data_IF_987403008397
#
_entry.id   IF_987403008397
#
_cell.length_a   1.000
_cell.length_b   1.000
_cell.length_c   1.000
_cell.angle_alpha   90.00
_cell.angle_beta   90.00
_cell.angle_gamma   90.00
#
_symmetry.space_group_name_H-M   'P 1'
#
loop_
_entity.id
_entity.type
_entity.pdbx_description
1 polymer ?
#
# COMPACT_ATOMS: atom_id res chain seq x y z
N UNK A 1 59.74 -19.17 -66.42
CA UNK A 1 58.12 -18.84 -66.08
C UNK A 1 58.36 -19.38 -64.44
N UNK A 2 56.83 -18.13 -63.82
CA UNK A 2 56.60 -18.21 -61.84
C UNK A 2 56.07 -18.67 -61.69
N UNK A 3 56.45 -19.94 -60.69
CA UNK A 3 55.33 -20.88 -59.75
C UNK A 3 54.78 -19.91 -58.48
N UNK A 4 53.66 -20.11 -58.43
CA UNK A 4 52.64 -19.36 -57.52
C UNK A 4 52.70 -20.79 -56.39
N UNK A 5 53.07 -19.89 -55.36
CA UNK A 5 52.81 -20.87 -54.11
C UNK A 5 52.09 -20.29 -53.30
N UNK A 6 50.86 -21.14 -52.74
CA UNK A 6 49.99 -21.38 -52.07
C UNK A 6 49.91 -21.70 -50.53
N UNK A 7 50.67 -21.00 -49.68
CA UNK A 7 50.53 -20.91 -48.28
C UNK A 7 48.99 -21.25 -47.90
N UNK A 8 48.80 -22.55 -47.43
CA UNK A 8 47.53 -22.88 -46.26
C UNK A 8 48.00 -23.24 -44.64
N UNK A 9 48.00 -21.77 -44.28
CA UNK A 9 47.68 -22.05 -42.90
C UNK A 9 46.64 -22.80 -42.17
N UNK A 10 47.43 -24.29 -41.92
CA UNK A 10 46.61 -25.24 -40.71
C UNK A 10 46.45 -24.70 -39.57
N UNK A 11 45.45 -24.00 -39.34
CA UNK A 11 44.79 -23.65 -37.79
C UNK A 11 44.08 -24.87 -36.99
N UNK A 12 45.02 -25.27 -35.72
CA UNK A 12 44.79 -26.25 -35.02
C UNK A 12 43.78 -25.76 -33.65
N UNK A 13 42.76 -25.99 -34.29
CA UNK A 13 41.11 -26.09 -32.67
C UNK A 13 41.94 -26.87 -31.72
N UNK A 14 41.93 -26.36 -30.90
CA UNK A 14 41.90 -26.92 -29.07
C UNK A 14 40.39 -27.41 -29.09
N UNK A 15 39.65 -28.15 -28.38
CA UNK A 15 38.53 -28.75 -28.33
C UNK A 15 38.16 -27.50 -26.84
N UNK A 16 36.89 -26.31 -27.09
CA UNK A 16 36.58 -25.82 -26.22
C UNK A 16 36.09 -26.80 -25.20
N UNK A 17 36.16 -26.97 -24.09
CA UNK A 17 35.31 -27.93 -23.06
C UNK A 17 34.40 -26.85 -22.65
N UNK A 18 33.24 -27.16 -23.27
CA UNK A 18 31.68 -26.75 -22.16
C UNK A 18 31.56 -26.88 -21.27
N UNK A 19 32.50 -26.18 -20.04
CA UNK A 19 32.09 -26.60 -18.57
C UNK A 19 30.80 -25.86 -18.53
N UNK A 20 29.23 -26.64 -18.16
CA UNK A 20 28.61 -26.23 -17.88
C UNK A 20 28.75 -25.61 -16.26
N UNK A 21 28.75 -24.37 -16.47
CA UNK A 21 28.80 -23.22 -15.17
C UNK A 21 27.43 -23.95 -14.23
N UNK A 22 27.19 -24.31 -13.70
CA UNK A 22 26.77 -24.68 -11.89
C UNK A 22 26.02 -23.11 -11.90
N UNK A 23 24.97 -23.08 -12.56
CA UNK A 23 23.40 -22.23 -11.86
C UNK A 23 23.94 -21.95 -10.43
N UNK A 24 24.07 -20.57 -9.92
CA UNK A 24 24.07 -20.51 -8.53
C UNK A 24 22.66 -20.59 -7.54
N UNK A 25 22.87 -21.38 -6.40
CA UNK A 25 21.44 -21.50 -5.85
C UNK A 25 21.09 -20.67 -5.35
N UNK A 26 21.57 -19.01 -5.11
CA UNK A 26 21.07 -18.26 -4.67
C UNK A 26 21.78 -16.35 -5.88
N UNK A 27 20.95 -16.17 -6.22
CA UNK A 27 21.12 -14.80 -7.02
C UNK A 27 22.23 -13.95 -6.34
N UNK A 28 23.74 -13.72 -6.68
CA UNK A 28 24.68 -12.83 -6.71
C UNK A 28 24.27 -12.02 -6.17
N UNK A 29 23.73 -11.51 -5.89
CA UNK A 29 23.73 -9.50 -5.24
C UNK A 29 24.45 -10.00 -3.95
N UNK A 30 25.10 -8.60 -4.08
CA UNK A 30 26.00 -8.66 -3.08
C UNK A 30 24.72 -7.54 -1.47
N UNK A 31 24.56 -8.71 -0.93
CA UNK A 31 23.38 -7.97 0.27
C UNK A 31 24.40 -7.07 0.80
N UNK A 32 23.43 -5.50 1.13
CA UNK A 32 23.51 -4.65 1.93
C UNK A 32 24.36 -4.75 3.28
N UNK A 33 24.42 -6.07 3.69
CA UNK A 33 25.09 -6.50 5.04
C UNK A 33 25.27 -8.20 5.18
N UNK A 34 26.58 -8.17 5.53
CA UNK A 34 27.07 -9.80 5.49
C UNK A 34 25.69 -10.82 6.60
N UNK A 35 25.61 -11.95 6.57
CA UNK A 35 24.32 -12.61 6.75
C UNK A 35 24.38 -12.22 8.36
N UNK A 36 25.72 -12.48 9.19
CA UNK A 36 25.77 -12.57 10.54
C UNK A 36 25.30 -11.35 11.63
N UNK A 37 25.40 -9.81 10.60
CA UNK A 37 25.03 -8.35 10.28
C UNK A 37 23.77 -8.34 10.46
N UNK A 38 23.07 -8.71 9.26
CA UNK A 38 22.00 -8.48 9.20
C UNK A 38 21.02 -9.63 10.66
N UNK A 39 21.30 -10.78 10.86
CA UNK A 39 20.83 -11.52 11.90
C UNK A 39 21.08 -10.87 13.47
N UNK A 40 22.18 -10.16 13.29
CA UNK A 40 22.31 -9.13 14.67
C UNK A 40 21.52 -8.00 14.53
N UNK A 41 21.23 -6.85 13.95
CA UNK A 41 20.47 -5.96 13.06
C UNK A 41 19.05 -6.37 13.51
N UNK A 42 18.26 -7.64 12.99
CA UNK A 42 17.27 -8.15 13.52
C UNK A 42 16.82 -8.63 14.75
N UNK A 43 17.73 -8.88 15.33
CA UNK A 43 17.47 -9.60 16.53
C UNK A 43 17.70 -8.20 17.87
N UNK A 44 18.29 -7.53 17.57
CA UNK A 44 17.95 -6.26 18.24
C UNK A 44 16.99 -5.64 18.33
N UNK A 45 16.46 -5.37 16.70
CA UNK A 45 14.95 -4.10 16.25
C UNK A 45 14.19 -5.53 16.83
N UNK A 46 13.72 -6.59 17.13
CA UNK A 46 12.99 -7.68 17.59
C UNK A 46 12.96 -7.36 19.22
N UNK A 47 13.82 -8.02 19.73
CA UNK A 47 13.89 -7.38 21.04
C UNK A 47 13.59 -5.74 21.64
N UNK A 48 14.15 -4.81 21.05
CA UNK A 48 13.29 -3.39 21.52
C UNK A 48 11.84 -3.02 20.95
N UNK A 49 11.52 -4.17 19.98
CA UNK A 49 10.10 -4.23 19.72
C UNK A 49 9.07 -5.18 21.03
N UNK A 50 9.58 -5.72 21.06
CA UNK A 50 8.86 -7.16 22.27
C UNK A 50 8.90 -5.90 23.82
N UNK A 51 10.12 -4.98 23.69
CA UNK A 51 10.40 -4.17 24.87
C UNK A 51 9.31 -3.02 25.14
N UNK A 52 9.31 -2.53 23.86
CA UNK A 52 8.06 -1.61 23.95
C UNK A 52 6.33 -2.28 23.83
N UNK A 53 6.10 -3.29 23.28
CA UNK A 53 4.59 -4.23 23.62
C UNK A 53 4.64 -4.58 24.93
N UNK A 54 5.72 -4.65 25.30
CA UNK A 54 5.38 -5.44 27.24
C UNK A 54 5.53 -4.33 28.27
N UNK A 55 5.80 -3.06 27.79
CA UNK A 55 5.71 -1.61 28.58
C UNK A 55 4.41 -1.43 28.07
N UNK A 56 3.80 -1.29 26.99
CA UNK A 56 2.53 -1.21 26.84
C UNK A 56 1.79 -1.92 27.20
N UNK A 57 1.84 -3.69 27.82
CA UNK A 57 0.82 -4.47 28.23
C UNK A 57 0.83 -3.98 29.84
N UNK A 58 2.06 -3.64 30.44
CA UNK A 58 2.18 -3.76 31.95
C UNK A 58 1.77 -2.13 32.17
N UNK A 59 1.66 -1.07 31.10
CA UNK A 59 1.08 0.28 31.80
C UNK A 59 -0.39 -0.02 31.80
N UNK A 60 -0.99 -0.36 31.31
CA UNK A 60 -2.73 -0.84 30.83
C UNK A 60 -2.90 -2.87 30.85
N UNK A 61 -3.63 -3.32 31.78
CA UNK A 61 -4.23 -4.50 30.88
C UNK A 61 -5.58 -4.29 29.87
N UNK A 62 -4.95 -4.66 28.48
CA UNK A 62 -5.84 -3.73 27.63
C UNK A 62 -7.31 -4.42 27.70
N UNK A 63 -8.14 -3.38 27.88
CA UNK A 63 -9.41 -3.77 28.09
C UNK A 63 -9.95 -4.68 27.13
N UNK A 64 -10.93 -5.80 27.52
CA UNK A 64 -11.59 -6.76 26.44
C UNK A 64 -12.32 -5.86 25.27
N UNK A 65 -12.82 -4.85 25.56
CA UNK A 65 -12.73 -3.88 24.35
C UNK A 65 -11.98 -2.57 24.03
N UNK A 66 -11.37 -2.85 22.67
CA UNK A 66 -9.82 -2.19 22.63
C UNK A 66 -10.49 -0.93 22.63
N UNK A 67 -10.06 0.47 23.14
CA UNK A 67 -9.86 1.37 23.33
C UNK A 67 -8.76 2.56 22.94
N UNK A 68 -9.08 3.49 22.07
CA UNK A 68 -7.22 3.73 21.78
C UNK A 68 -7.57 5.10 21.23
N UNK A 69 -6.71 6.02 22.01
CA UNK A 69 -6.45 7.24 22.03
C UNK A 69 -5.52 7.48 20.82
N UNK A 70 -5.87 9.13 19.97
CA UNK A 70 -5.21 9.65 18.85
C UNK A 70 -4.61 10.74 19.33
N UNK A 71 -3.97 10.64 20.00
CA UNK A 71 -2.96 11.92 20.01
C UNK A 71 -3.18 13.51 18.98
N UNK A 72 -3.18 12.78 17.91
CA UNK A 72 -3.00 14.27 16.83
C UNK A 72 -4.55 14.29 16.82
N UNK A 73 -5.16 14.15 17.53
CA UNK A 73 -6.88 14.54 16.81
C UNK A 73 -7.47 14.99 18.40
N UNK A 74 -7.07 14.15 19.52
CA UNK A 74 -7.49 14.10 21.09
C UNK A 74 -8.69 13.52 21.53
N UNK A 75 -8.91 12.67 20.38
CA UNK A 75 -10.57 11.24 20.03
C UNK A 75 -9.73 10.02 20.42
N UNK A 76 -10.54 9.58 20.74
CA UNK A 76 -10.88 7.55 20.69
C UNK A 76 -11.53 7.04 19.50
N UNK A 77 -10.92 5.73 19.35
CA UNK A 77 -11.38 4.72 18.55
C UNK A 77 -11.70 4.08 19.53
N UNK A 78 -12.71 3.01 19.80
CA UNK A 78 -13.25 2.47 20.16
C UNK A 78 -13.78 1.16 19.68
N UNK A 79 -13.85 -0.57 19.80
CA UNK A 79 -14.21 -1.39 19.26
C UNK A 79 -15.76 -1.67 19.74
N UNK A 80 -16.10 -1.32 20.61
CA UNK A 80 -17.91 -1.63 20.79
C UNK A 80 -18.25 -1.70 19.72
N UNK A 81 -18.04 -1.21 19.05
CA UNK A 81 -19.10 -0.49 17.89
C UNK A 81 -18.40 -1.71 16.69
N UNK A 82 -17.00 -1.74 16.47
CA UNK A 82 -16.26 -2.41 15.99
C UNK A 82 -15.30 -0.96 14.96
N UNK A 83 -15.38 -0.17 14.95
CA UNK A 83 -14.95 1.23 14.43
C UNK A 83 -13.76 1.05 14.45
N UNK A 84 -12.40 0.53 15.07
CA UNK A 84 -11.42 0.75 15.45
C UNK A 84 -10.85 -0.52 14.53
N UNK A 85 -11.52 -1.55 14.83
CA UNK A 85 -10.73 -2.98 13.66
C UNK A 85 -11.69 -2.52 12.23
N UNK A 86 -13.01 -1.47 11.73
CA UNK A 86 -13.12 -1.41 10.67
C UNK A 86 -12.20 -0.15 10.36
N UNK A 87 -11.81 0.86 11.09
CA UNK A 87 -10.54 1.75 10.31
C UNK A 87 -8.90 1.29 9.77
N UNK A 88 -8.87 0.48 10.94
CA UNK A 88 -7.33 -0.52 10.86
C UNK A 88 -7.61 -1.74 8.94
N UNK A 89 -8.48 -2.06 9.00
CA UNK A 89 -8.81 -2.85 7.80
C UNK A 89 -8.88 -1.92 6.45
N UNK A 90 -9.29 -0.97 6.60
CA UNK A 90 -9.89 -0.62 5.32
C UNK A 90 -9.06 1.10 5.45
N UNK A 91 -7.73 0.83 5.67
CA UNK A 91 -6.79 1.82 5.46
C UNK A 91 -6.27 3.07 6.24
N UNK A 92 -7.07 2.87 7.52
CA UNK A 92 -7.11 4.13 8.22
C UNK A 92 -7.06 4.73 8.02
N UNK A 93 -5.51 6.37 8.51
CA UNK A 93 -5.43 7.33 8.40
C UNK A 93 -5.38 7.66 6.66
N UNK A 94 -5.12 6.88 5.84
CA UNK A 94 -4.72 6.80 4.51
C UNK A 94 -5.96 7.46 3.75
N UNK A 95 -7.31 6.92 4.18
CA UNK A 95 -8.48 6.50 3.77
C UNK A 95 -9.80 6.79 4.39
N UNK A 96 -9.18 7.57 5.82
CA UNK A 96 -10.64 7.85 7.08
C UNK A 96 -10.15 9.08 7.09
N UNK A 97 -8.62 9.13 7.25
CA UNK A 97 -8.06 10.35 8.71
C UNK A 97 -8.23 9.83 9.87
N UNK A 98 -8.06 10.92 10.82
CA UNK A 98 -8.29 10.73 12.14
C UNK A 98 -9.65 10.85 12.77
N UNK A 99 -10.15 10.56 13.72
CA UNK A 99 -11.37 11.15 14.55
C UNK A 99 -10.99 12.09 14.84
N UNK A 100 -12.43 13.17 14.33
CA UNK A 100 -12.37 14.23 14.50
C UNK A 100 -13.88 14.51 15.91
N UNK A 101 -14.42 13.12 15.99
CA UNK A 101 -15.28 13.40 17.25
C UNK A 101 -15.32 12.59 18.16
N UNK A 102 -15.75 12.07 19.43
CA UNK A 102 -16.53 10.71 20.12
C UNK A 102 -17.52 10.14 19.26
N UNK A 103 -17.77 8.96 20.00
CA UNK A 103 -19.12 8.20 19.48
C UNK A 103 -20.34 8.92 19.66
N UNK A 104 -21.87 9.64 18.58
CA UNK A 104 -22.33 10.37 18.94
C UNK A 104 -23.69 9.25 18.22
N UNK A 105 -24.70 9.94 19.15
CA UNK A 105 -26.06 9.25 18.50
C UNK A 105 -26.75 10.03 17.79
N UNK A 106 -27.26 9.63 16.18
CA UNK A 106 -27.67 10.16 15.27
C UNK A 106 -28.65 9.51 14.49
N UNK A 107 -30.37 9.88 14.32
CA UNK A 107 -30.81 9.36 13.58
C UNK A 107 -31.04 7.63 14.34
N UNK A 108 -30.25 7.69 15.47
CA UNK A 108 -30.99 6.54 16.43
C UNK A 108 -29.71 5.49 15.95
N UNK A 109 -28.61 5.89 15.61
CA UNK A 109 -27.46 5.18 15.10
C UNK A 109 -26.41 5.67 16.01
N UNK A 110 -25.30 5.00 16.63
CA UNK A 110 -23.80 5.50 17.26
C UNK A 110 -23.44 5.75 15.82
N UNK A 111 -22.31 6.86 15.99
CA UNK A 111 -21.61 7.23 14.65
C UNK A 111 -20.74 7.98 15.26
N UNK A 112 -19.38 7.88 14.77
CA UNK A 112 -17.87 8.99 14.61
C UNK A 112 -18.20 9.25 13.34
N UNK A 113 -17.70 10.80 13.42
CA UNK A 113 -16.59 11.63 12.79
C UNK A 113 -15.36 11.05 12.30
N UNK A 114 -14.93 11.38 11.34
CA UNK A 114 -13.49 10.96 11.14
C UNK A 114 -13.27 12.48 10.15
N UNK A 115 -11.87 12.85 9.38
CA UNK A 115 -11.29 14.22 8.75
C UNK A 115 -12.56 14.08 7.25
N UNK A 116 -12.25 12.35 7.05
CA UNK A 116 -12.80 12.05 5.06
C UNK A 116 -14.42 11.15 5.70
N UNK A 117 -14.80 10.57 6.87
CA UNK A 117 -15.81 10.02 6.74
C UNK A 117 -16.84 9.95 7.85
N UNK A 118 -17.41 9.29 7.89
CA UNK A 118 -18.66 9.44 9.35
C UNK A 118 -18.83 7.69 9.23
N UNK A 119 -18.83 7.06 10.14
CA UNK A 119 -19.16 5.35 10.21
C UNK A 119 -20.08 5.59 10.79
N UNK A 120 -20.89 4.38 10.83
CA UNK A 120 -22.66 4.46 11.26
C UNK A 120 -22.32 2.47 11.89
N UNK A 121 -22.45 2.45 13.02
CA UNK A 121 -22.78 1.07 13.72
C UNK A 121 -24.13 1.11 13.43
N UNK A 122 -24.40 -0.47 12.70
CA UNK A 122 -25.52 -0.99 12.47
C UNK A 122 -25.80 -2.46 13.06
N UNK A 123 -26.28 -2.31 14.04
CA UNK A 123 -26.76 -3.60 15.07
C UNK A 123 -27.35 -4.74 14.43
N UNK A 124 -27.73 -4.26 13.37
CA UNK A 124 -28.87 -5.18 12.54
C UNK A 124 -27.94 -6.51 11.98
N UNK A 125 -26.06 -6.03 11.91
CA UNK A 125 -25.87 -6.82 10.92
C UNK A 125 -24.63 -6.96 11.58
N UNK A 126 -24.89 -7.02 13.12
CA UNK A 126 -23.45 -7.68 14.38
C UNK A 126 -22.97 -8.91 13.30
N UNK A 127 -21.76 -8.91 13.35
CA UNK A 127 -20.48 -9.89 13.35
C UNK A 127 -20.26 -10.31 11.43
N UNK A 128 -21.00 -8.92 10.70
CA UNK A 128 -20.83 -9.35 9.46
C UNK A 128 -20.19 -7.85 9.02
N UNK A 129 -19.19 -8.36 7.34
CA UNK A 129 -18.60 -6.72 7.09
C UNK A 129 -19.73 -5.49 7.26
N UNK A 130 -20.86 -5.56 7.29
CA UNK A 130 -21.75 -4.58 7.57
C UNK A 130 -22.12 -3.77 8.75
N UNK A 131 -21.54 -4.27 9.50
CA UNK A 131 -21.72 -3.97 11.19
C UNK A 131 -21.35 -2.69 11.05
N UNK A 132 -20.21 -2.11 9.88
CA UNK A 132 -19.48 -1.03 10.34
C UNK A 132 -20.15 -0.58 8.35
N UNK A 133 -21.13 0.65 8.31
CA UNK A 133 -20.70 1.37 6.98
C UNK A 133 -20.75 2.91 7.22
N UNK A 134 -20.49 3.17 6.08
CA UNK A 134 -19.78 4.63 6.08
C UNK A 134 -21.27 5.57 5.38
N UNK A 135 -21.25 6.64 6.03
CA UNK A 135 -22.63 7.32 5.20
C UNK A 135 -22.26 8.35 4.25
N UNK A 136 -23.05 8.38 3.57
CA UNK A 136 -23.31 9.13 1.93
C UNK A 136 -22.65 10.29 2.06
N UNK A 137 -21.98 10.71 2.44
CA UNK A 137 -21.45 12.25 2.29
C UNK A 137 -20.88 12.99 1.25
N UNK A 138 -20.76 12.31 0.45
CA UNK A 138 -20.67 12.44 -0.97
C UNK A 138 -21.82 13.17 -1.58
N UNK A 139 -23.12 12.60 -1.38
CA UNK A 139 -24.51 12.40 -1.83
C UNK A 139 -24.89 13.53 -0.95
N UNK A 140 -24.96 14.11 0.36
CA UNK A 140 -25.00 14.91 1.05
C UNK A 140 -24.00 16.52 1.31
N UNK A 141 -23.12 16.15 0.63
CA UNK A 141 -22.33 17.70 0.80
C UNK A 141 -22.42 18.29 -0.66
N UNK A 142 -22.89 17.42 -2.12
CA UNK A 142 -23.37 17.82 -3.33
C UNK A 142 -24.76 17.51 -3.76
N UNK A 143 -25.36 17.80 -2.22
CA UNK A 143 -26.82 17.74 -2.76
C UNK A 143 -27.33 19.01 -3.36
N UNK A 144 -28.15 19.58 -4.64
CA UNK A 144 -28.29 20.30 -4.89
C UNK A 144 -27.14 20.60 -6.43
N UNK A 145 -26.53 19.61 -6.37
CA UNK A 145 -25.33 20.12 -7.05
C UNK A 145 -26.03 19.21 -8.62
N UNK A 146 -25.73 19.99 -10.23
CA UNK A 146 -26.45 19.38 -11.08
C UNK A 146 -25.07 18.55 -12.02
N UNK A 147 -25.37 17.40 -12.09
CA UNK A 147 -24.18 16.59 -12.49
C UNK A 147 -24.16 16.36 -13.87
N UNK A 148 -24.20 16.77 -15.21
CA UNK A 148 -23.92 15.80 -16.50
C UNK A 148 -23.70 14.57 -16.44
N UNK A 149 -24.74 13.50 -17.21
CA UNK A 149 -23.87 12.07 -17.74
C UNK A 149 -22.78 11.80 -18.14
N UNK A 150 -21.75 10.93 -17.51
CA UNK A 150 -21.09 10.40 -17.77
C UNK A 150 -21.25 9.51 -19.65
N UNK A 151 -20.07 9.94 -20.20
CA UNK A 151 -20.03 9.26 -21.27
C UNK A 151 -19.79 7.92 -21.52
N UNK A 152 -20.57 6.48 -21.96
CA UNK A 152 -19.18 5.50 -21.90
C UNK A 152 -18.30 5.26 -23.31
N UNK A 153 -16.99 5.72 -22.90
CA UNK A 153 -15.83 5.54 -23.87
C UNK A 153 -14.91 4.42 -23.04
N UNK A 154 -14.21 4.17 -23.93
CA UNK A 154 -13.13 3.07 -24.41
C UNK A 154 -12.07 3.35 -22.73
N UNK A 155 -11.32 2.44 -22.16
CA UNK A 155 -10.99 2.30 -20.40
C UNK A 155 -11.97 3.42 -19.69
N UNK A 156 -12.75 3.29 -19.55
CA UNK A 156 -13.69 3.47 -18.25
C UNK A 156 -14.66 2.94 -17.64
N UNK A 157 -15.19 2.49 -16.70
CA UNK A 157 -16.02 1.91 -16.54
C UNK A 157 -17.18 2.64 -16.36
N UNK A 158 -18.71 2.30 -16.74
CA UNK A 158 -19.81 2.73 -16.96
C UNK A 158 -20.62 2.55 -15.61
N UNK A 159 -21.50 2.87 -15.08
CA UNK A 159 -22.40 2.63 -13.93
C UNK A 159 -23.82 3.15 -13.64
N UNK A 160 -24.64 2.44 -14.33
CA UNK A 160 -25.85 2.72 -14.59
C UNK A 160 -27.14 3.45 -14.18
N UNK A 161 -26.20 3.07 -12.65
CA UNK A 161 -26.95 3.28 -11.17
C UNK A 161 -27.35 4.91 -11.07
N UNK A 162 -25.89 5.59 -11.28
CA UNK A 162 -25.47 7.00 -11.37
C UNK A 162 -25.62 7.56 -12.88
N UNK A 163 -25.27 6.72 -13.60
CA UNK A 163 -24.93 7.55 -15.04
C UNK A 163 -23.50 8.01 -14.98
N UNK A 164 -22.68 7.71 -14.37
CA UNK A 164 -21.10 7.89 -14.16
C UNK A 164 -20.43 7.21 -14.83
N UNK A 165 -19.28 7.90 -14.98
CA UNK A 165 -17.89 6.99 -15.67
C UNK A 165 -16.69 7.22 -14.60
N UNK A 166 -15.93 6.18 -14.41
CA UNK A 166 -14.78 5.96 -13.55
C UNK A 166 -13.02 5.32 -14.16
N UNK A 167 -12.02 5.86 -14.25
CA UNK A 167 -11.34 5.50 -15.41
C UNK A 167 -10.07 6.07 -14.92
N UNK A 168 -8.97 6.07 -15.52
CA UNK A 168 -7.62 6.08 -14.69
C UNK A 168 -6.65 6.36 -13.80
N UNK A 169 -6.45 6.83 -13.10
CA UNK A 169 -5.82 7.01 -11.28
C UNK A 169 -7.06 7.13 -11.09
N UNK A 170 -7.96 7.29 -10.60
CA UNK A 170 -9.16 6.98 -9.91
C UNK A 170 -10.08 5.93 -9.91
N UNK A 171 -9.70 5.02 -11.28
CA UNK A 171 -10.23 3.84 -11.15
C UNK A 171 -9.54 3.09 -10.42
N UNK A 172 -8.57 3.11 -10.88
CA UNK A 172 -7.06 2.18 -10.40
C UNK A 172 -7.15 2.28 -8.18
N UNK A 173 -7.25 3.48 -7.93
CA UNK A 173 -7.59 3.94 -6.81
C UNK A 173 -8.62 3.65 -6.13
N UNK A 174 -10.19 3.36 -6.82
CA UNK A 174 -11.27 2.84 -5.97
C UNK A 174 -10.96 1.69 -6.12
N UNK A 175 -10.56 0.51 -7.46
CA UNK A 175 -10.50 -0.61 -7.54
C UNK A 175 -9.43 -1.22 -6.21
N UNK A 176 -8.30 -0.64 -5.46
CA UNK A 176 -7.60 -0.76 -4.50
C UNK A 176 -7.88 -0.56 -3.79
N UNK A 177 -8.35 0.83 -3.18
CA UNK A 177 -8.39 0.93 -1.68
C UNK A 177 -9.55 0.73 -1.12
N UNK A 178 -10.89 0.45 -1.56
CA UNK A 178 -12.00 0.29 -0.68
C UNK A 178 -13.25 -0.40 -1.57
N UNK A 179 -13.04 0.25 -3.06
CA UNK A 179 -14.09 0.01 -4.27
C UNK A 179 -15.26 0.64 -3.73
N UNK A 180 -16.70 -0.19 -4.32
CA UNK A 180 -17.92 0.02 -3.89
C UNK A 180 -18.42 0.25 -2.14
N UNK A 181 -17.82 -0.51 -1.40
CA UNK A 181 -17.88 -0.44 0.10
C UNK A 181 -17.55 0.48 0.52
N UNK A 182 -16.42 1.10 0.23
CA UNK A 182 -15.99 2.36 1.15
C UNK A 182 -15.89 3.68 0.19
N UNK A 183 -16.29 3.83 -0.61
CA UNK A 183 -16.32 5.13 -1.85
C UNK A 183 -18.13 5.14 -2.29
N UNK A 184 -18.49 4.04 -2.55
CA UNK A 184 -19.47 3.69 -3.21
C UNK A 184 -19.32 3.94 -4.63
N UNK A 185 -20.28 4.29 -5.38
CA UNK A 185 -20.31 4.57 -6.98
C UNK A 185 -20.23 6.23 -7.49
N UNK A 186 -19.55 6.46 -8.59
CA UNK A 186 -19.55 7.58 -8.51
C UNK A 186 -20.42 8.75 -8.90
N UNK A 187 -20.86 9.89 -8.91
CA UNK A 187 -21.74 10.29 -8.67
C UNK A 187 -21.38 11.66 -9.59
N UNK A 188 -20.59 12.04 -10.38
CA UNK A 188 -19.92 12.93 -10.74
C UNK A 188 -18.98 12.34 -11.78
N UNK A 189 -19.01 13.27 -12.80
CA UNK A 189 -17.68 12.92 -13.91
C UNK A 189 -16.55 14.13 -13.34
N UNK A 190 -15.14 13.93 -14.12
CA UNK A 190 -13.82 14.42 -13.32
C UNK A 190 -14.39 15.31 -14.19
N UNK A 191 -14.02 16.70 -12.88
CA UNK A 191 -14.31 18.27 -13.05
C UNK A 191 -12.71 19.21 -12.63
N UNK A 192 -12.87 20.31 -12.60
CA UNK A 192 -11.57 20.85 -11.84
C UNK A 192 -12.55 21.86 -11.28
N UNK A 193 -11.77 21.42 -10.17
CA UNK A 193 -12.51 22.70 -8.67
C UNK A 193 -11.20 23.12 -8.05
N UNK A 194 -11.69 24.20 -7.26
CA UNK A 194 -10.48 24.64 -5.94
C UNK A 194 -10.17 23.60 -5.07
N UNK A 195 -9.73 22.96 -4.74
CA UNK A 195 -9.21 22.06 -3.29
C UNK A 195 -9.57 22.98 -2.18
N UNK A 196 -10.28 22.65 -1.64
CA UNK A 196 -10.61 23.45 0.33
C UNK A 196 -9.67 22.93 0.79
N UNK A 197 -8.44 21.95 0.86
CA UNK A 197 -7.20 21.84 1.44
C UNK A 197 -6.19 22.39 0.97
N UNK A 198 -5.98 22.76 0.25
CA UNK A 198 -4.97 23.67 -0.34
C UNK A 198 -4.92 24.48 -1.51
N UNK A 199 -6.40 25.03 -1.70
CA UNK A 199 -6.47 26.05 -2.50
C UNK A 199 -6.31 26.29 -3.96
N UNK A 200 -5.52 24.66 -4.38
CA UNK A 200 -5.14 25.24 -5.97
C UNK A 200 -6.23 24.36 -6.69
N UNK A 201 -6.19 24.62 -7.58
CA UNK A 201 -7.39 23.78 -8.82
C UNK A 201 -6.68 22.43 -9.04
N UNK A 202 -7.53 21.58 -8.75
CA UNK A 202 -7.74 19.96 -8.42
C UNK A 202 -8.82 19.42 -9.82
N UNK A 203 -8.04 17.92 -10.33
CA UNK A 203 -9.11 17.24 -10.92
C UNK A 203 -9.66 16.97 -9.93
N UNK A 204 -11.14 16.71 -9.65
CA UNK A 204 -11.82 16.13 -8.60
C UNK A 204 -12.82 15.16 -9.27
N UNK A 205 -13.79 14.62 -8.41
CA UNK A 205 -14.66 13.23 -8.88
C UNK A 205 -15.04 13.17 -7.46
N UNK A 206 -16.32 13.21 -7.52
CA UNK A 206 -17.39 12.63 -6.61
C UNK A 206 -18.14 11.47 -6.32
N UNK A 207 -17.80 10.75 -5.22
CA UNK A 207 -18.35 9.14 -4.92
C UNK A 207 -19.54 9.54 -4.24
N UNK A 208 -20.55 8.46 -3.69
CA UNK A 208 -21.22 8.46 -2.75
C UNK A 208 -21.07 8.90 -1.58
N UNK A 209 -19.43 8.34 -0.96
CA UNK A 209 -19.47 8.21 0.41
C UNK A 209 -17.77 9.11 0.22
N UNK A 210 -17.26 9.55 -1.10
CA UNK A 210 -15.96 10.07 -0.75
C UNK A 210 -16.09 10.90 -1.96
N UNK A 211 -15.02 12.03 -1.46
CA UNK A 211 -14.62 13.01 -3.11
C UNK A 211 -12.95 12.70 -3.13
N UNK A 212 -12.73 12.56 -4.74
CA UNK A 212 -11.19 12.04 -4.28
C UNK A 212 -10.35 13.58 -5.67
N UNK A 213 -9.65 13.50 -5.51
CA UNK A 213 -8.52 14.75 -5.30
C UNK A 213 -7.44 14.16 -6.30
N UNK A 214 -6.85 15.14 -7.67
CA UNK A 214 -5.55 13.92 -8.24
C UNK A 214 -4.59 15.18 -8.14
N UNK A 215 -3.80 14.88 -7.31
CA UNK A 215 -2.53 15.12 -6.88
C UNK A 215 -0.85 14.37 -8.15
N UNK A 216 -0.44 15.42 -9.49
CA UNK A 216 0.35 14.74 -10.41
C UNK A 216 1.89 14.62 -9.66
N UNK A 217 1.92 15.65 -8.50
CA UNK A 217 3.08 16.55 -8.29
C UNK A 217 3.61 15.10 -6.97
N UNK A 218 2.32 14.57 -6.73
CA UNK A 218 2.87 13.36 -5.78
C UNK A 218 3.76 12.41 -6.64
N UNK A 219 3.80 12.15 -7.28
CA UNK A 219 5.16 11.09 -8.44
C UNK A 219 5.80 11.98 -8.57
N UNK A 220 7.30 11.27 -8.18
CA UNK A 220 8.47 11.92 -8.45
C UNK A 220 8.52 12.03 -10.14
N UNK A 221 9.06 12.92 -10.96
CA UNK A 221 9.03 13.31 -12.76
C UNK A 221 9.70 12.16 -13.18
N UNK A 222 10.94 11.23 -12.17
CA UNK A 222 11.52 10.32 -12.89
C UNK A 222 10.47 9.28 -13.29
N UNK A 223 9.72 8.46 -12.15
CA UNK A 223 8.49 7.93 -12.26
C UNK A 223 7.42 7.96 -13.00
N UNK A 224 7.42 9.51 -13.32
CA UNK A 224 6.15 9.63 -14.42
C UNK A 224 6.88 9.93 -15.76
N UNK A 225 8.19 10.09 -16.06
CA UNK A 225 8.87 10.03 -17.26
C UNK A 225 8.33 8.29 -17.95
N UNK A 226 8.97 7.32 -16.78
CA UNK A 226 9.30 5.58 -16.34
C UNK A 226 7.90 5.53 -16.96
N UNK A 227 7.11 5.93 -16.37
CA UNK A 227 5.42 5.12 -16.42
C UNK A 227 5.19 5.42 -17.95
N UNK A 228 5.44 6.73 -18.93
CA UNK A 228 5.58 6.98 -20.51
C UNK A 228 6.00 6.04 -21.33
N UNK A 229 7.59 5.91 -20.70
CA UNK A 229 8.20 5.20 -21.52
C UNK A 229 8.30 3.62 -21.72
N UNK A 230 7.72 3.52 -20.78
CA UNK A 230 7.38 1.57 -20.54
C UNK A 230 5.77 1.25 -20.58
N UNK A 231 5.06 2.67 -21.41
CA UNK A 231 3.43 2.31 -21.55
C UNK A 231 2.30 1.78 -20.31
N UNK A 232 3.21 1.56 -19.12
CA UNK A 232 2.53 1.11 -17.82
C UNK A 232 1.61 2.67 -17.15
N UNK A 233 0.84 2.06 -15.88
CA UNK A 233 0.04 2.76 -15.02
C UNK A 233 0.73 2.86 -13.86
N UNK A 234 1.44 3.63 -13.57
CA UNK A 234 2.38 3.70 -11.74
C UNK A 234 1.42 4.62 -11.05
N UNK A 235 1.53 4.21 -9.35
CA UNK A 235 0.27 4.56 -8.65
C UNK A 235 1.47 5.37 -7.39
N UNK A 236 1.41 6.59 -7.62
CA UNK A 236 2.32 7.41 -6.01
C UNK A 236 1.21 6.97 -5.10
N UNK A 237 1.42 7.13 -3.43
CA UNK A 237 0.73 6.83 -2.71
C UNK A 237 0.10 7.72 -2.13
N UNK A 238 0.29 9.07 -2.77
CA UNK A 238 -0.39 10.20 -2.71
C UNK A 238 -1.13 10.83 -3.82
N UNK A 239 -1.00 10.43 -5.02
CA UNK A 239 -1.36 10.92 -6.00
C UNK A 239 -2.97 11.07 -6.21
N UNK A 240 -3.80 9.98 -5.63
CA UNK A 240 -5.19 10.36 -4.86
C UNK A 240 -5.29 10.93 -3.73
N UNK A 241 -6.17 11.80 -3.61
CA UNK A 241 -6.21 11.63 -1.64
C UNK A 241 -7.34 12.15 -2.07
N UNK A 242 -8.59 12.22 -0.75
CA UNK A 242 -9.36 11.96 -0.11
C UNK A 242 -10.16 13.47 0.31
N UNK A 243 -11.07 13.88 0.05
CA UNK A 243 -11.83 15.35 0.51
C UNK A 243 -11.99 14.98 1.77
N UNK A 244 -12.04 16.29 2.76
CA UNK A 244 -12.16 15.75 4.29
C UNK A 244 -14.29 16.36 4.29
N UNK A 245 -14.92 15.66 3.62
CA UNK A 245 -16.06 15.44 3.91
C UNK A 245 -16.37 15.19 4.91
N UNK A 246 -15.81 14.54 5.98
CA UNK A 246 -16.36 14.15 7.26
C UNK A 246 -16.19 15.50 8.16
N UNK A 247 -15.22 15.93 8.11
CA UNK A 247 -15.20 17.60 8.41
C UNK A 247 -16.23 18.35 7.92
N UNK A 248 -16.43 18.61 7.07
CA UNK A 248 -17.91 19.57 5.78
C UNK A 248 -18.89 19.03 6.43
N UNK A 249 -19.40 18.11 6.67
CA UNK A 249 -20.91 17.12 7.21
C UNK A 249 -20.76 17.61 8.58
N UNK A 250 -19.50 17.24 9.41
CA UNK A 250 -19.81 17.72 10.55
C UNK A 250 -20.23 19.08 11.06
N UNK A 251 -19.23 20.13 10.40
CA UNK A 251 -19.75 21.45 10.27
C UNK A 251 -20.99 21.59 9.91
N UNK A 252 -21.37 21.60 9.16
CA UNK A 252 -23.11 21.35 8.61
C UNK A 252 -23.85 21.10 8.83
N UNK A 253 -23.93 19.99 10.27
CA UNK A 253 -24.59 19.30 11.29
C UNK A 253 -24.21 20.25 12.30
N UNK A 254 -23.96 21.38 12.64
CA UNK A 254 -23.36 21.98 13.63
C UNK A 254 -22.60 21.85 14.93
N UNK A 255 -21.91 20.36 14.34
CA UNK A 255 -21.58 19.61 15.44
C UNK A 255 -19.65 20.38 15.99
N UNK A 256 -19.61 20.94 17.04
CA UNK A 256 -18.47 21.24 17.83
C UNK A 256 -17.77 20.20 18.95
N UNK A 257 -17.31 19.25 18.31
CA UNK A 257 -16.37 18.40 19.12
C UNK A 257 -15.29 19.19 20.14
N UNK A 258 -15.26 18.84 21.23
CA UNK A 258 -13.60 18.98 21.92
C UNK A 258 -13.11 17.47 22.32
N UNK A 259 -11.68 18.02 22.05
CA UNK A 259 -10.74 16.83 22.57
C UNK A 259 -11.23 16.45 23.55
N UNK A 260 -11.22 15.40 24.31
CA UNK A 260 -11.70 14.67 25.50
C UNK A 260 -9.96 14.18 26.39
N UNK A 261 -9.03 14.25 25.51
CA UNK A 261 -7.49 13.73 26.09
C UNK A 261 -7.66 12.34 26.37
N UNK A 262 -6.89 11.77 26.73
CA UNK A 262 -6.62 10.39 27.04
C UNK A 262 -7.40 9.81 27.93
N UNK A 263 -8.21 8.87 27.86
CA UNK A 263 -8.95 8.33 28.96
C UNK A 263 -8.31 7.22 29.61
N UNK A 264 -8.30 7.10 31.16
CA UNK A 264 -7.46 6.23 31.97
C UNK A 264 -7.38 5.02 31.52
N UNK A 265 -6.49 4.43 31.39
CA UNK A 265 -6.15 3.36 30.19
C UNK A 265 -6.28 2.83 29.14
N UNK A 266 -6.50 4.48 28.22
CA UNK A 266 -7.03 4.52 27.08
C UNK A 266 -4.97 4.30 26.27
N UNK A 267 -4.57 3.24 25.63
CA UNK A 267 -3.04 3.31 25.13
C UNK A 267 -3.13 4.53 23.77
N UNK A 268 -2.36 5.31 23.40
CA UNK A 268 -2.22 6.09 22.93
C UNK A 268 -1.82 5.31 21.28
N UNK A 269 -2.85 5.57 20.02
CA UNK A 269 -2.79 5.05 19.01
C UNK A 269 -0.61 4.96 18.45
N UNK A 270 -0.71 3.24 18.22
CA UNK A 270 0.66 3.41 17.32
C UNK A 270 0.02 2.18 16.60
N UNK A 271 0.70 1.87 15.53
CA UNK A 271 0.87 0.26 14.74
C UNK A 271 1.67 -0.55 15.19
N UNK A 272 2.58 0.10 16.13
CA UNK A 272 3.60 -0.86 16.66
C UNK A 272 3.33 -1.21 18.10
N UNK A 273 1.74 -0.88 18.61
CA UNK A 273 1.03 -1.43 19.50
C UNK A 273 0.78 -2.92 19.44
N UNK A 274 0.62 -3.10 18.16
CA UNK A 274 0.38 -4.85 17.49
C UNK A 274 1.81 -5.63 16.66
N UNK A 275 1.60 -6.92 16.94
CA UNK A 275 2.87 -7.54 16.68
C UNK A 275 2.54 -7.27 14.94
N UNK A 276 3.64 -6.75 14.20
CA UNK A 276 3.21 -6.66 12.14
C UNK A 276 4.24 -7.61 11.96
N UNK A 277 3.45 -8.46 10.73
CA UNK A 277 3.81 -9.39 10.00
C UNK A 277 3.61 -9.27 8.63
N UNK A 278 4.47 -9.41 7.54
CA UNK A 278 3.95 -9.65 6.11
C UNK A 278 3.69 -11.06 6.20
N UNK A 279 2.54 -11.42 4.54
CA UNK A 279 2.75 -12.83 4.32
C UNK A 279 2.88 -12.24 2.85
N UNK A 280 3.62 -13.27 2.42
CA UNK A 280 3.60 -13.07 0.12
C UNK A 280 3.22 -14.38 0.04
N UNK A 281 1.97 -14.67 -0.47
CA UNK A 281 1.66 -15.95 -1.01
C UNK A 281 2.17 -15.58 -2.76
N UNK A 282 2.66 -16.74 -2.94
CA UNK A 282 3.50 -17.16 -4.13
C UNK A 282 2.74 -17.73 -5.16
N UNK A 283 1.54 -18.57 -4.77
CA UNK A 283 0.39 -18.90 -5.96
C UNK A 283 -0.37 -18.00 -6.43
N UNK A 284 -0.73 -16.72 -4.83
CA UNK A 284 -1.75 -16.03 -5.22
C UNK A 284 -1.04 -14.64 -6.26
N UNK A 285 0.18 -14.69 -6.26
CA UNK A 285 0.91 -13.04 -6.00
C UNK A 285 0.47 -12.09 -5.00
N UNK A 286 0.10 -12.55 -4.22
CA UNK A 286 -0.40 -11.14 -3.33
C UNK A 286 0.76 -11.12 -2.02
N UNK A 287 0.51 -9.87 -1.30
CA UNK A 287 1.09 -9.38 -0.02
C UNK A 287 -0.13 -8.93 0.78
N UNK A 288 0.39 -9.46 1.73
CA UNK A 288 -0.49 -8.92 3.22
C UNK A 288 0.24 -8.66 4.37
N UNK A 289 -0.16 -7.38 4.66
CA UNK A 289 0.25 -6.89 6.01
C UNK A 289 -0.35 -6.63 6.98
N UNK A 290 -0.24 -7.11 8.26
CA UNK A 290 -1.03 -7.85 9.85
C UNK A 290 -0.17 -7.07 10.27
N UNK A 291 -1.51 -6.34 11.64
CA UNK A 291 -1.53 -5.84 12.87
C UNK A 291 -1.96 -6.94 13.71
N UNK A 292 -1.30 -7.64 14.66
CA UNK A 292 -1.90 -8.92 15.16
C UNK A 292 -2.36 -10.06 13.90
N UNK A 293 -3.85 -10.43 14.38
CA UNK A 293 -4.46 -10.93 13.40
C UNK A 293 -5.00 -10.20 12.19
N UNK A 294 -5.12 -9.03 12.62
CA UNK A 294 -6.08 -8.06 11.85
C UNK A 294 -5.50 -7.73 10.19
N UNK A 295 -5.45 -8.24 9.15
CA UNK A 295 -4.94 -7.47 7.66
C UNK A 295 -5.46 -5.87 7.50
N UNK A 296 -4.37 -5.26 7.80
CA UNK A 296 -4.59 -3.93 7.45
C UNK A 296 -4.17 -3.54 6.18
N UNK A 297 -3.16 -4.01 5.52
CA UNK A 297 -3.33 -3.87 4.21
C UNK A 297 -3.12 -5.23 3.04
N UNK A 298 -3.16 -4.78 1.72
CA UNK A 298 -3.22 -5.85 0.36
C UNK A 298 -2.78 -5.34 -0.87
N UNK A 299 -1.64 -5.75 -1.32
CA UNK A 299 -0.89 -5.47 -2.43
C UNK A 299 -0.77 -7.13 -3.71
N UNK A 300 -1.27 -6.57 -5.05
CA UNK A 300 -0.53 -7.42 -5.54
C UNK A 300 0.85 -7.36 -5.89
N UNK A 301 1.74 -8.53 -5.88
CA UNK A 301 3.04 -8.36 -6.14
C UNK A 301 3.36 -9.29 -7.69
N UNK A 302 4.82 -9.16 -8.21
CA UNK A 302 5.59 -10.37 -9.21
C UNK A 302 6.55 -10.32 -8.48
N UNK A 303 6.91 -11.74 -8.46
CA UNK A 303 8.03 -12.43 -7.53
C UNK A 303 8.96 -12.86 -8.77
N UNK A 304 10.09 -13.62 -8.19
CA UNK A 304 10.73 -14.05 -8.75
C UNK A 304 10.53 -15.48 -9.66
N UNK A 305 11.05 -15.15 -10.92
CA UNK A 305 10.84 -15.85 -11.88
C UNK A 305 11.27 -17.19 -12.12
N UNK A 306 11.27 -18.17 -12.69
CA UNK A 306 12.01 -19.75 -12.54
C UNK A 306 13.78 -19.24 -13.38
N UNK A 307 14.17 -19.85 -12.14
CA UNK A 307 15.76 -19.81 -12.35
C UNK A 307 16.48 -18.72 -11.39
N UNK A 308 15.44 -17.54 -10.75
CA UNK A 308 15.85 -17.07 -10.02
C UNK A 308 14.05 -16.64 -8.88
N UNK A 309 13.82 -17.82 -8.29
CA UNK A 309 12.82 -18.00 -7.67
C UNK A 309 12.65 -16.95 -6.03
N UNK A 310 12.09 -16.28 -5.76
CA UNK A 310 11.39 -15.88 -4.55
C UNK A 310 11.72 -17.32 -3.30
N UNK A 311 12.83 -16.64 -1.94
CA UNK A 311 12.85 -17.72 -1.82
C UNK A 311 11.75 -17.94 -0.47
N UNK A 312 11.26 -19.16 -0.21
CA UNK A 312 10.30 -19.32 0.63
C UNK A 312 10.80 -19.62 1.99
N UNK A 313 9.88 -19.11 3.05
CA UNK A 313 10.70 -19.49 4.99
C UNK A 313 9.73 -18.15 5.07
N UNK A 314 10.73 -18.29 6.58
CA UNK A 314 10.14 -17.11 7.72
C UNK A 314 11.64 -16.55 8.02
N UNK A 315 10.88 -14.98 7.27
CA UNK A 315 12.38 -13.64 6.99
C UNK A 315 12.16 -12.61 7.98
N UNK A 316 12.88 -11.40 8.27
CA UNK A 316 12.61 -10.46 8.67
C UNK A 316 13.46 -9.32 7.77
N UNK A 317 12.95 -8.15 7.42
CA UNK A 317 13.13 -6.88 7.41
C UNK A 317 14.70 -6.73 7.79
N UNK A 318 15.73 -6.68 7.27
CA UNK A 318 17.03 -6.45 7.84
C UNK A 318 17.59 -4.96 7.38
N UNK A 319 17.36 -4.26 6.69
CA UNK A 319 17.94 -3.38 5.78
C UNK A 319 16.49 -2.28 4.80
N UNK A 320 16.54 -1.09 4.92
CA UNK A 320 15.94 -0.62 4.38
C UNK A 320 16.41 0.79 3.70
N UNK A 321 16.14 1.25 2.32
CA UNK A 321 16.52 2.60 1.67
C UNK A 321 15.31 2.97 1.02
N UNK A 322 15.20 4.39 0.97
CA UNK A 322 14.01 5.19 0.34
C UNK A 322 14.35 4.94 -1.50
N UNK A 323 16.09 4.87 -1.78
CA UNK A 323 16.16 4.54 -3.39
C UNK A 323 17.56 4.25 -3.24
N UNK A 324 17.64 2.93 -4.24
CA UNK A 324 19.00 2.44 -4.63
C UNK A 324 19.07 1.91 -6.17
N UNK A 325 19.96 2.77 -6.74
CA UNK A 325 20.47 1.91 -7.79
C UNK A 325 20.46 0.05 -7.81
N UNK A 326 19.90 -0.70 -8.37
CA UNK A 326 20.06 -2.34 -8.39
C UNK A 326 20.85 -2.45 -9.21
N UNK A 327 22.18 -3.08 -8.88
CA UNK A 327 23.01 -3.65 -10.62
C UNK A 327 23.55 -5.06 -9.92
N UNK A 328 23.82 -5.78 -10.37
CA UNK A 328 24.28 -7.29 -10.34
C UNK A 328 24.68 -8.12 -11.93
N UNK A 329 24.79 -9.03 -11.61
CA UNK A 329 25.47 -10.29 -12.23
C UNK A 329 24.61 -11.52 -11.96
N UNK A 330 23.60 -12.51 -12.56
CA UNK A 330 23.88 -13.44 -12.04
C UNK A 330 23.13 -14.16 -13.29
N UNK A 331 23.13 -16.10 -12.84
CA UNK A 331 22.54 -17.17 -13.93
C UNK A 331 22.51 -16.70 -15.40
N UNK A 332 23.92 -15.80 -15.75
CA UNK A 332 23.96 -15.55 -16.78
C UNK A 332 23.48 -14.25 -17.97
N UNK A 333 22.74 -13.31 -16.48
CA UNK A 333 22.09 -12.48 -16.72
C UNK A 333 23.17 -11.11 -16.14
N UNK A 334 22.83 -9.88 -16.75
CA UNK A 334 23.96 -8.65 -15.92
C UNK A 334 22.78 -7.30 -16.09
N UNK A 335 21.91 -6.74 -15.02
CA UNK A 335 21.74 -5.53 -15.01
C UNK A 335 22.18 -4.69 -14.47
N UNK A 336 21.19 -3.27 -14.97
CA UNK A 336 21.38 -1.81 -14.35
C UNK A 336 19.99 -0.96 -13.99
N UNK A 337 19.58 -0.90 -12.50
CA UNK A 337 18.39 -0.78 -12.47
C UNK A 337 18.44 0.80 -11.57
N UNK A 338 18.66 1.83 -12.36
CA UNK A 338 19.08 3.07 -11.29
C UNK A 338 17.65 3.62 -10.75
N UNK A 339 17.48 4.14 -9.04
CA UNK A 339 16.35 4.32 -8.62
C UNK A 339 15.03 3.66 -8.24
N UNK A 340 15.25 2.88 -7.91
CA UNK A 340 14.70 1.37 -7.31
C UNK A 340 14.09 2.22 -6.25
N UNK A 341 13.14 2.66 -5.52
CA UNK A 341 12.12 3.26 -4.82
C UNK A 341 11.76 2.02 -3.90
N UNK A 342 11.75 2.69 -2.58
CA UNK A 342 11.27 1.75 -1.14
C UNK A 342 11.51 0.58 -0.77
N UNK A 343 13.18 0.16 -1.11
CA UNK A 343 13.69 -0.88 -0.68
C UNK A 343 13.81 -1.35 0.39
N UNK A 344 13.38 -2.87 0.83
CA UNK A 344 13.30 -3.68 2.12
C UNK A 344 13.64 -4.75 1.65
N UNK A 345 15.18 -4.43 2.62
CA UNK A 345 16.06 -6.58 2.23
C UNK A 345 15.53 -7.44 3.27
N UNK A 346 15.07 -8.32 2.64
CA UNK A 346 14.67 -9.82 3.99
C UNK A 346 15.50 -10.51 3.72
N UNK A 347 16.54 -11.19 3.11
CA UNK A 347 17.62 -12.11 2.48
C UNK A 347 18.37 -12.35 1.43
N UNK A 348 19.55 -11.87 1.92
CA UNK A 348 20.90 -11.88 0.85
C UNK A 348 20.22 -10.47 0.33
N UNK A 349 20.64 -10.69 -1.48
CA UNK A 349 20.04 -9.25 -2.01
C UNK A 349 18.20 -9.72 -2.36
N UNK A 350 17.31 -9.94 -1.93
CA UNK A 350 16.40 -10.25 -1.88
C UNK A 350 15.20 -9.23 -1.37
N UNK A 351 14.92 -8.29 -1.88
CA UNK A 351 13.86 -7.40 -1.18
C UNK A 351 12.65 -7.00 -1.46
N UNK A 352 11.70 -6.54 -0.99
CA UNK A 352 10.44 -5.50 -1.49
C UNK A 352 11.07 -4.40 -2.41
N UNK A 353 10.16 -4.25 -2.93
CA UNK A 353 10.73 -2.74 -3.66
C UNK A 353 9.60 -2.36 -4.57
N UNK A 354 9.50 -1.43 -4.58
CA UNK A 354 8.48 -0.40 -5.67
C UNK A 354 9.27 -0.55 -7.31
N UNK A 355 8.43 -0.65 -8.38
CA UNK A 355 8.55 -1.19 -9.46
C UNK A 355 8.35 -0.48 -10.87
N UNK A 356 8.90 0.57 -11.50
CA UNK A 356 8.54 1.58 -12.54
C UNK A 356 8.78 0.61 -14.17
N UNK A 357 9.27 -0.28 -13.84
CA UNK A 357 9.67 -1.29 -15.63
C UNK A 357 8.65 -2.56 -15.88
N UNK A 358 7.42 -2.59 -15.44
CA UNK A 358 6.26 -3.20 -15.52
C UNK A 358 5.23 -3.07 -14.60
N UNK A 359 4.00 -3.35 -14.76
CA UNK A 359 2.52 -3.06 -14.18
C UNK A 359 2.13 -4.77 -13.73
N UNK A 360 2.78 -5.73 -14.45
CA UNK A 360 2.27 -7.14 -14.28
C UNK A 360 2.05 -8.25 -12.84
N UNK A 361 1.73 -7.13 -11.45
CA UNK A 361 1.17 -7.47 -10.05
C UNK A 361 0.35 -8.12 -10.57
N UNK A 362 0.04 -9.37 -9.41
CA UNK A 362 -1.28 -10.65 -9.39
C UNK A 362 -1.55 -10.52 -10.94
N UNK A 363 -0.94 -10.98 -11.81
CA UNK A 363 -1.48 -11.50 -12.99
C UNK A 363 -0.88 -13.21 -12.79
N UNK A 364 -0.45 -13.44 -12.13
CA UNK A 364 0.67 -14.87 -12.15
C UNK A 364 1.79 -14.62 -13.09
N UNK A 365 2.14 -13.65 -13.82
CA UNK A 365 3.58 -13.03 -14.47
C UNK A 365 4.74 -13.23 -13.43
N UNK A 366 5.79 -13.76 -13.08
CA UNK A 366 7.15 -13.57 -12.16
C UNK A 366 7.99 -12.75 -12.98
N UNK A 367 8.55 -12.12 -12.69
CA UNK A 367 9.84 -11.00 -13.62
C UNK A 367 11.20 -10.82 -12.95
N UNK A 368 11.30 -10.58 -12.01
CA UNK A 368 12.29 -10.85 -10.81
C UNK A 368 13.71 -11.59 -11.13
N UNK A 369 14.19 -11.16 -10.64
CA UNK A 369 15.57 -11.94 -10.14
C UNK A 369 15.66 -12.22 -8.54
N UNK A 370 14.58 -12.55 -8.39
CA UNK A 370 14.27 -12.71 -6.58
C UNK A 370 13.46 -12.11 -5.75
N UNK A 371 13.50 -10.80 -6.18
CA UNK A 371 12.89 -9.82 -5.43
C UNK A 371 11.47 -9.97 -5.28
N UNK A 372 10.50 -8.95 -4.36
CA UNK A 372 8.85 -9.09 -4.40
C UNK A 372 8.42 -7.50 -4.92
N UNK A 373 8.50 -7.48 -6.30
CA UNK A 373 8.10 -6.48 -7.21
C UNK A 373 6.72 -5.85 -6.87
N UNK A 374 6.71 -4.56 -6.44
CA UNK A 374 5.81 -3.81 -6.05
C UNK A 374 5.41 -2.84 -6.72
N UNK A 375 3.67 -2.45 -6.92
CA UNK A 375 3.74 -0.38 -7.62
C UNK A 375 4.70 0.18 -6.30
N UNK A 376 4.45 1.31 -6.75
CA UNK A 376 5.34 2.38 -6.35
C UNK A 376 4.42 2.67 -4.99
N UNK A 377 3.48 2.93 -5.03
CA UNK A 377 2.32 3.17 -4.15
C UNK A 377 2.62 2.34 -2.65
N UNK A 378 1.92 0.99 -3.60
CA UNK A 378 2.57 0.00 -2.50
C UNK A 378 3.62 -0.08 -1.36
N UNK A 379 5.02 -0.05 -2.04
CA UNK A 379 6.22 -0.06 -1.84
C UNK A 379 5.98 1.13 -0.74
N UNK A 380 5.86 2.13 -0.96
CA UNK A 380 5.77 3.40 -0.12
C UNK A 380 5.12 3.32 1.34
N UNK A 381 4.16 2.86 0.79
CA UNK A 381 3.11 2.40 2.08
C UNK A 381 3.26 1.32 2.94
N UNK A 382 4.09 0.38 1.87
CA UNK A 382 5.12 -0.98 3.16
C UNK A 382 5.90 0.16 4.01
N UNK A 383 7.00 0.43 2.77
CA UNK A 383 8.05 0.93 3.47
C UNK A 383 7.80 2.40 4.74
N UNK A 384 6.80 2.48 4.94
CA UNK A 384 6.77 3.95 6.28
C UNK A 384 5.76 2.96 7.25
N UNK A 385 5.02 1.52 7.13
CA UNK A 385 4.52 0.70 8.14
C UNK A 385 5.03 0.36 8.39
N UNK A 386 5.89 -0.79 7.89
CA UNK A 386 7.23 -1.72 8.29
C UNK A 386 8.54 -1.17 9.23
N UNK A 387 8.56 -1.82 10.29
CA UNK A 387 10.24 -1.48 10.41
C UNK A 387 10.99 -2.43 10.37
N UNK A 388 12.79 -2.08 10.34
CA UNK A 388 13.80 -3.17 10.56
C UNK A 388 13.11 -4.28 11.84
N UNK A 389 12.95 -5.26 11.19
CA UNK A 389 12.85 -6.68 12.43
C UNK A 389 11.38 -7.02 12.17
N UNK A 390 10.46 -6.36 11.04
CA UNK A 390 9.35 -6.90 10.95
C UNK A 390 9.24 -8.31 10.14
N UNK A 391 8.40 -9.13 10.54
CA UNK A 391 8.42 -10.39 9.91
C UNK A 391 8.02 -10.21 8.56
N UNK A 392 8.85 -11.40 7.67
CA UNK A 392 8.27 -11.39 6.58
C UNK A 392 8.07 -13.09 5.87
N UNK A 393 6.95 -13.51 6.47
CA UNK A 393 6.35 -15.10 5.78
C UNK A 393 6.03 -15.09 4.39
N UNK A 394 7.25 -15.89 3.19
CA UNK A 394 7.20 -15.78 1.95
C UNK A 394 6.37 -17.28 2.15
N UNK A 395 5.25 -17.66 1.48
CA UNK A 395 4.83 -19.16 1.38
C UNK A 395 4.06 -19.43 0.02
N UNK A 396 3.58 -20.50 -0.10
CA UNK A 396 3.18 -21.19 -1.15
C UNK A 396 1.09 -20.78 -0.94
#
# INVERSE_FOLDING_TARGET
MTGIAILIATAIAAPIELRARQRPAVADFAPPLPASEAQAVVAAARAAERMQQQSAAEAVPLPAVQNMYFASSGFHISDRTGFLSFWRRNGGELIFGYPISGELIEDGRIVQYFERARFEYHPENLGTEYQVMLSLLGNEITQGYDFPDGQPTQGRLYFPETRQTLGGKFLRFWQKRGGLRIFGYPISEPFEEISPIDGQVRITQYFERARFEYHPEQLPAFYRQMERANGIILSGLHEVQLGDLGRQAMQRRGHTPHAVGPMPGAPAWSPKLFERRIEVNLTQQMLTAFEGDVPVYRAPVATGRDGFNTPAGSFAIYYKLPRQTMTGSAGGESWYVPDVPWVQYVVGGVALHGTYWHDAWGTGVRMSHGCINLNIDDAEWLYHWADIGTRVDVVY
#
